data_IF_258751352706
#
_entry.id   IF_258751352706
#
_cell.length_a   1.000
_cell.length_b   1.000
_cell.length_c   1.000
_cell.angle_alpha   90.00
_cell.angle_beta   90.00
_cell.angle_gamma   90.00
#
_symmetry.space_group_name_H-M   'P 1'
#
loop_
_entity.id
_entity.type
_entity.pdbx_description
1 polymer ?
#
# COMPACT_ATOMS: atom_id res chain seq x y z
N UNK A 1 17.83 -7.92 35.65
CA UNK A 1 17.23 -8.83 34.63
C UNK A 1 17.46 -8.50 33.11
N UNK A 2 17.86 -9.38 32.42
CA UNK A 2 17.99 -9.26 30.58
C UNK A 2 16.35 -8.82 30.21
N UNK A 3 16.35 -8.02 29.82
CA UNK A 3 15.66 -7.46 28.80
C UNK A 3 15.21 -8.13 27.38
N UNK A 4 16.52 -8.90 27.21
CA UNK A 4 16.32 -9.17 26.09
C UNK A 4 16.04 -10.48 25.06
N UNK A 5 15.36 -11.43 25.90
CA UNK A 5 14.77 -12.80 24.94
C UNK A 5 13.42 -12.61 24.99
N UNK A 6 12.86 -12.61 26.00
CA UNK A 6 11.14 -12.87 26.42
C UNK A 6 10.09 -11.95 25.25
N UNK A 7 10.08 -10.73 25.06
CA UNK A 7 9.30 -9.82 24.63
C UNK A 7 9.11 -9.84 23.06
N UNK A 8 9.65 -10.64 22.42
CA UNK A 8 9.54 -10.24 21.31
C UNK A 8 9.00 -11.35 20.20
N UNK A 9 9.14 -12.87 20.97
CA UNK A 9 8.64 -13.65 19.72
C UNK A 9 7.77 -14.62 20.88
N UNK A 10 6.99 -14.50 22.27
CA UNK A 10 5.95 -15.03 22.59
C UNK A 10 4.64 -14.39 22.65
N UNK A 11 5.18 -13.11 22.21
CA UNK A 11 3.82 -11.90 22.12
C UNK A 11 2.99 -12.03 21.05
N UNK A 12 3.66 -12.16 19.74
CA UNK A 12 2.93 -12.15 18.41
C UNK A 12 2.12 -13.30 18.22
N UNK A 13 2.70 -14.74 18.98
CA UNK A 13 2.02 -15.78 18.89
C UNK A 13 0.55 -16.28 19.65
N UNK A 14 0.48 -15.23 20.69
CA UNK A 14 -0.46 -14.84 21.23
C UNK A 14 -1.70 -13.41 20.97
N UNK A 15 -1.53 -12.84 19.81
CA UNK A 15 -2.08 -12.15 19.43
C UNK A 15 -2.99 -13.04 18.33
N UNK A 16 -4.37 -12.59 18.71
CA UNK A 16 -5.57 -13.01 17.82
C UNK A 16 -5.90 -12.97 16.34
N UNK A 17 -5.41 -11.40 16.35
CA UNK A 17 -5.58 -10.82 15.11
C UNK A 17 -4.60 -9.40 15.19
N UNK A 18 -4.43 -9.40 13.79
CA UNK A 18 -3.31 -8.74 13.61
C UNK A 18 -3.50 -7.85 12.31
N UNK A 19 -4.20 -6.84 12.87
CA UNK A 19 -4.49 -5.78 11.52
C UNK A 19 -3.15 -5.39 10.71
N UNK A 20 -2.71 -5.38 9.54
CA UNK A 20 -1.46 -4.34 9.04
C UNK A 20 -2.65 -2.86 8.49
N UNK A 21 -1.67 -1.84 8.64
CA UNK A 21 -2.44 -0.83 7.71
C UNK A 21 -1.42 -0.51 6.66
N UNK A 22 -1.82 -0.75 5.64
CA UNK A 22 -1.29 0.47 4.26
C UNK A 22 -2.22 1.08 3.08
N UNK A 23 -1.28 2.04 2.65
CA UNK A 23 -1.85 2.97 1.79
C UNK A 23 -2.51 2.91 0.38
N UNK A 24 -3.59 3.16 -0.48
CA UNK A 24 -3.59 2.59 -1.65
C UNK A 24 -2.92 2.74 -2.53
N UNK A 25 -1.34 3.51 -1.84
CA UNK A 25 -0.60 3.72 -3.15
C UNK A 25 0.88 3.66 -2.11
N UNK A 26 1.66 3.45 -2.77
CA UNK A 26 3.41 3.29 -1.78
C UNK A 26 4.09 4.81 -1.72
N UNK A 27 4.28 5.22 -0.27
CA UNK A 27 5.33 6.03 -0.41
C UNK A 27 6.49 6.29 0.76
N UNK A 28 7.89 6.73 0.40
CA UNK A 28 8.88 6.22 1.10
C UNK A 28 10.05 7.38 1.62
N UNK A 29 10.25 7.84 2.59
CA UNK A 29 11.10 8.29 3.36
C UNK A 29 12.62 7.97 3.42
N UNK A 30 13.05 8.79 2.89
CA UNK A 30 14.86 8.64 3.02
C UNK A 30 15.60 7.59 1.24
N UNK A 31 16.70 7.65 1.23
CA UNK A 31 17.14 7.12 0.56
C UNK A 31 16.68 5.43 0.14
N UNK A 32 17.33 4.97 -0.54
CA UNK A 32 17.30 3.25 -1.14
C UNK A 32 16.09 3.29 -2.07
N UNK A 33 16.76 1.88 -2.90
CA UNK A 33 15.72 1.54 -4.03
C UNK A 33 14.04 1.41 -3.84
N UNK A 34 13.02 1.87 -4.76
CA UNK A 34 11.55 1.89 -4.72
C UNK A 34 11.45 1.69 -6.47
N UNK A 35 11.32 0.31 -6.48
CA UNK A 35 10.93 0.17 -8.08
C UNK A 35 9.69 0.47 -8.45
N UNK A 36 8.53 1.06 -7.55
CA UNK A 36 7.14 1.46 -8.01
C UNK A 36 7.27 2.95 -7.77
N UNK A 37 8.02 3.40 -8.14
CA UNK A 37 8.38 4.79 -7.56
C UNK A 37 7.95 5.65 -8.81
N UNK A 38 7.36 6.99 -9.11
CA UNK A 38 6.88 7.67 -10.11
C UNK A 38 7.51 9.05 -9.05
N UNK A 39 7.75 9.33 -8.11
CA UNK A 39 8.01 10.92 -7.97
C UNK A 39 8.70 10.70 -6.69
N UNK A 40 10.05 11.35 -6.86
CA UNK A 40 11.34 11.72 -5.76
C UNK A 40 11.52 13.71 -6.07
N UNK A 41 11.12 14.14 -5.04
CA UNK A 41 11.18 15.59 -4.61
C UNK A 41 12.88 16.29 -5.26
N UNK A 42 13.63 15.27 -4.79
CA UNK A 42 15.34 15.35 -4.47
C UNK A 42 15.47 15.12 -6.52
N UNK A 43 15.03 14.41 -7.22
CA UNK A 43 15.37 13.31 -8.58
C UNK A 43 14.80 13.98 -9.33
N UNK A 44 15.10 14.82 -10.33
CA UNK A 44 14.45 15.57 -11.55
C UNK A 44 14.02 14.25 -12.52
N UNK A 45 14.83 12.98 -12.72
CA UNK A 45 14.35 12.05 -13.56
C UNK A 45 12.89 11.18 -13.05
N UNK A 46 12.71 11.51 -11.48
CA UNK A 46 11.49 11.11 -10.95
C UNK A 46 10.58 12.13 -10.86
N UNK A 47 9.79 12.80 -12.25
CA UNK A 47 9.04 13.90 -11.85
C UNK A 47 7.21 12.95 -12.86
N UNK A 48 6.95 11.93 -12.34
CA UNK A 48 6.25 11.35 -12.95
C UNK A 48 4.74 12.48 -12.66
N UNK A 49 3.79 12.54 -13.30
CA UNK A 49 2.72 13.63 -13.14
C UNK A 49 1.74 13.03 -11.93
N UNK A 50 1.56 11.56 -12.06
CA UNK A 50 0.86 10.69 -10.92
C UNK A 50 1.37 10.72 -9.72
N UNK A 51 3.15 10.86 -10.18
CA UNK A 51 3.30 10.67 -8.59
C UNK A 51 3.43 11.59 -7.89
N UNK A 52 3.40 12.71 -8.58
CA UNK A 52 3.13 14.38 -8.08
C UNK A 52 1.65 14.79 -7.85
N UNK A 53 0.80 14.69 -8.11
CA UNK A 53 -0.39 14.39 -7.42
C UNK A 53 -0.74 13.58 -6.92
N UNK A 54 0.14 12.25 -6.72
CA UNK A 54 -0.47 11.44 -5.23
C UNK A 54 0.57 12.09 -4.02
N UNK A 55 1.66 12.78 -4.16
CA UNK A 55 2.24 13.73 -3.24
C UNK A 55 1.22 14.81 -2.50
N UNK A 56 0.66 15.43 -3.56
CA UNK A 56 0.18 16.86 -3.69
C UNK A 56 -1.31 16.32 -2.86
N UNK A 57 -1.97 15.41 -3.75
CA UNK A 57 -3.60 15.65 -3.06
C UNK A 57 -3.60 14.14 -2.15
N UNK A 58 -2.21 13.50 -2.05
CA UNK A 58 -1.97 12.74 -0.53
C UNK A 58 -1.37 13.33 0.58
N UNK A 59 -0.57 14.48 0.44
CA UNK A 59 -0.17 15.65 1.65
C UNK A 59 1.04 14.85 1.83
N UNK A 60 1.65 14.18 0.98
CA UNK A 60 2.70 13.61 1.56
C UNK A 60 3.92 14.15 1.72
N UNK A 61 4.02 15.18 2.88
CA UNK A 61 4.89 15.69 3.83
C UNK A 61 5.25 15.24 5.24
N UNK A 62 6.79 15.20 5.57
CA UNK A 62 6.44 14.93 6.92
C UNK A 62 6.18 15.74 7.99
N UNK A 63 5.26 15.32 9.15
CA UNK A 63 4.42 16.42 9.77
C UNK A 63 5.54 16.97 10.75
N UNK A 64 6.50 16.70 11.09
CA UNK A 64 7.52 17.33 11.82
C UNK A 64 8.40 18.47 10.66
N UNK A 65 9.28 17.66 9.70
CA UNK A 65 10.36 18.24 9.11
C UNK A 65 9.30 19.22 8.03
N UNK A 66 8.37 18.53 7.57
CA UNK A 66 8.17 19.22 6.31
C UNK A 66 8.26 18.80 4.86
N UNK A 67 9.72 17.88 5.17
CA UNK A 67 9.98 16.98 3.81
C UNK A 67 9.23 16.22 2.86
N UNK A 68 9.17 16.49 2.05
CA UNK A 68 8.61 15.73 0.84
C UNK A 68 9.15 13.86 1.16
N UNK A 69 7.25 13.07 1.00
CA UNK A 69 7.85 12.04 0.69
C UNK A 69 8.23 11.45 -1.11
N UNK A 70 8.85 10.35 -1.22
CA UNK A 70 8.49 10.16 -2.55
C UNK A 70 7.20 9.05 -2.56
N UNK A 71 7.29 9.16 -4.09
CA UNK A 71 5.39 8.27 -3.97
C UNK A 71 5.34 7.47 -5.45
N UNK A 72 4.95 6.31 -5.35
CA UNK A 72 4.63 5.43 -6.66
C UNK A 72 3.14 4.93 -6.29
N UNK A 73 3.23 3.63 -7.47
CA UNK A 73 2.12 2.65 -7.52
C UNK A 73 2.02 1.53 -5.91
N UNK A 74 0.95 1.37 -5.83
CA UNK A 74 0.92 0.04 -5.13
C UNK A 74 1.71 -1.37 -4.79
N UNK A 75 2.79 -1.33 -4.29
CA UNK A 75 3.39 -2.65 -4.06
C UNK A 75 2.83 -3.88 -3.35
N UNK A 76 1.54 -4.61 -4.22
CA UNK A 76 0.94 -5.48 -3.13
C UNK A 76 2.09 -7.06 -3.55
N UNK A 77 3.07 -6.83 -4.12
CA UNK A 77 4.35 -7.87 -4.06
C UNK A 77 5.32 -7.83 -2.87
N UNK A 78 5.42 -6.03 -3.14
CA UNK A 78 6.50 -6.20 -1.40
C UNK A 78 5.05 -5.76 -0.41
N UNK A 79 3.86 -5.79 -0.46
CA UNK A 79 3.16 -5.90 1.03
C UNK A 79 2.83 -7.85 1.13
N UNK A 80 2.67 -7.98 0.22
CA UNK A 80 2.86 -9.92 -0.03
C UNK A 80 4.10 -10.44 1.44
N UNK A 81 5.36 -9.68 0.79
CA UNK A 81 6.05 -10.17 1.68
C UNK A 81 5.84 -9.65 3.14
N UNK A 82 5.72 -8.62 3.48
CA UNK A 82 5.27 -7.67 4.81
C UNK A 82 4.18 -8.60 5.24
N UNK A 83 3.45 -9.27 4.66
CA UNK A 83 2.52 -9.90 5.49
C UNK A 83 2.95 -11.27 5.80
N UNK A 84 3.91 -11.69 5.27
CA UNK A 84 4.45 -13.04 6.04
C UNK A 84 5.17 -12.72 7.03
N UNK A 85 6.01 -11.85 6.48
CA UNK A 85 7.41 -11.51 8.17
C UNK A 85 6.42 -10.98 9.54
N UNK A 86 5.12 -10.39 8.96
CA UNK A 86 4.70 -9.79 10.10
C UNK A 86 3.63 -10.76 10.74
N UNK A 87 3.20 -11.89 10.04
CA UNK A 87 1.93 -12.49 10.54
C UNK A 87 0.51 -11.90 10.43
N UNK A 88 0.10 -11.33 9.19
CA UNK A 88 -0.83 -10.16 9.16
C UNK A 88 -2.36 -10.98 8.78
N UNK A 89 -3.11 -10.93 9.93
CA UNK A 89 -4.59 -11.32 9.56
C UNK A 89 -5.30 -10.79 8.60
N UNK A 90 -5.44 -9.83 8.76
CA UNK A 90 -5.93 -9.06 7.16
C UNK A 90 -5.46 -7.07 7.25
N UNK A 91 -6.32 -6.61 6.25
CA UNK A 91 -5.95 -5.22 6.30
C UNK A 91 -6.53 -4.45 6.19
N UNK A 92 -6.44 -2.82 6.55
CA UNK A 92 -6.85 -1.73 6.32
C UNK A 92 -5.88 -0.88 5.35
N UNK A 93 -6.94 -0.56 4.50
CA UNK A 93 -6.10 0.35 3.08
C UNK A 93 -6.95 1.80 3.51
N UNK A 94 -5.89 2.47 3.61
CA UNK A 94 -5.98 4.30 3.20
C UNK A 94 -6.07 5.05 2.79
N UNK A 95 -6.90 6.17 2.42
CA UNK A 95 -6.46 6.97 1.54
C UNK A 95 -6.52 6.57 0.19
N UNK A 96 -7.83 5.58 0.19
CA UNK A 96 -8.05 5.36 -0.98
C UNK A 96 -8.62 6.52 -2.33
N UNK A 97 -9.16 7.54 -1.51
CA UNK A 97 -9.93 8.81 -1.94
C UNK A 97 -8.50 9.26 -2.42
N UNK A 98 -7.64 9.09 -2.36
CA UNK A 98 -6.52 10.02 -3.34
C UNK A 98 -5.82 9.56 -4.49
N UNK A 99 -6.72 8.08 -4.70
CA UNK A 99 -7.46 8.00 -6.64
C UNK A 99 -8.14 8.17 -7.06
N UNK A 100 -9.00 9.11 -6.46
CA UNK A 100 -10.10 9.86 -6.94
C UNK A 100 -9.36 10.53 -8.45
N UNK A 101 -10.35 10.16 -9.22
CA UNK A 101 -10.19 10.76 -10.63
C UNK A 101 -8.61 10.32 -11.77
N UNK A 102 -7.97 9.52 -11.30
CA UNK A 102 -7.03 8.78 -12.12
C UNK A 102 -7.87 8.14 -13.16
N UNK A 103 -7.39 8.39 -14.91
CA UNK A 103 -7.56 7.62 -15.81
C UNK A 103 -7.47 6.00 -15.97
N UNK A 104 -6.06 5.57 -15.02
CA UNK A 104 -6.02 4.47 -14.89
C UNK A 104 -5.15 4.25 -13.36
N UNK A 105 -5.18 3.14 -12.90
CA UNK A 105 -4.60 2.98 -11.55
C UNK A 105 -3.55 1.59 -11.91
N UNK A 106 -2.15 1.44 -11.58
CA UNK A 106 -1.65 0.39 -11.77
C UNK A 106 -1.70 0.01 -10.16
N UNK A 107 -1.09 -1.63 -10.28
CA UNK A 107 -0.75 -2.12 -9.04
C UNK A 107 0.62 -3.16 -9.15
N UNK A 108 1.23 -3.04 -8.40
CA UNK A 108 2.96 -4.01 -8.97
C UNK A 108 2.11 -4.90 -8.37
N UNK A 109 2.30 -6.47 -9.04
CA UNK A 109 1.79 -7.59 -8.95
C UNK A 109 3.05 -8.58 -8.87
N UNK A 110 4.36 -7.94 -9.10
CA UNK A 110 5.86 -8.88 -9.35
C UNK A 110 6.59 -8.17 -9.90
N UNK A 111 8.30 -8.69 -9.97
CA UNK A 111 9.01 -7.91 -10.74
C UNK A 111 9.75 -8.47 -11.49
N UNK A 112 10.38 -8.18 -12.75
CA UNK A 112 11.71 -8.70 -13.75
C UNK A 112 13.14 -8.23 -12.84
N UNK A 113 13.24 -9.51 -12.56
CA UNK A 113 15.01 -8.95 -12.70
C UNK A 113 16.34 -10.15 -13.39
N UNK A 114 16.80 -9.04 -13.91
CA UNK A 114 17.62 -9.63 -15.15
C UNK A 114 16.94 -10.74 -16.06
N UNK A 115 16.14 -10.46 -16.39
CA UNK A 115 14.92 -11.06 -17.68
C UNK A 115 13.99 -12.61 -16.40
N UNK A 116 14.28 -12.53 -15.20
CA UNK A 116 13.63 -13.30 -14.32
C UNK A 116 12.77 -13.10 -13.82
N UNK A 117 11.02 -13.34 -13.85
CA UNK A 117 10.22 -13.08 -12.99
C UNK A 117 9.82 -13.56 -11.69
N UNK A 118 9.75 -12.34 -10.61
CA UNK A 118 9.57 -12.53 -9.50
C UNK A 118 8.50 -12.02 -9.15
N UNK A 119 7.99 -12.92 -7.86
CA UNK A 119 6.57 -12.46 -6.80
C UNK A 119 7.24 -12.03 -5.91
N UNK A 120 8.08 -11.75 -5.27
CA UNK A 120 9.04 -11.14 -4.17
C UNK A 120 9.83 -10.40 -4.40
N UNK A 121 10.47 -9.16 -3.67
CA UNK A 121 11.45 -8.67 -3.42
C UNK A 121 12.77 -9.66 -3.39
N UNK A 122 13.39 -9.55 -4.04
CA UNK A 122 14.92 -9.79 -3.58
C UNK A 122 15.50 -9.51 -2.88
N UNK A 123 16.70 -10.29 -2.20
CA UNK A 123 17.46 -9.49 -0.99
C UNK A 123 18.37 -8.87 -1.18
N UNK A 124 18.69 -7.59 -0.13
CA UNK A 124 19.78 -6.49 -0.82
C UNK A 124 19.10 -5.50 -1.55
N UNK A 125 19.96 -4.61 -1.23
CA UNK A 125 19.41 -3.38 -2.13
C UNK A 125 19.84 -3.11 -3.43
N UNK A 126 21.19 -3.58 -3.99
CA UNK A 126 21.75 -3.82 -5.37
C UNK A 126 20.58 -4.34 -6.18
N UNK A 127 20.09 -5.59 -6.01
CA UNK A 127 19.28 -6.49 -6.36
C UNK A 127 17.71 -5.71 -6.36
N UNK A 128 17.35 -5.17 -5.10
CA UNK A 128 15.81 -4.05 -5.31
C UNK A 128 16.15 -3.19 -6.62
N UNK A 129 17.01 -2.81 -6.77
CA UNK A 129 17.23 -1.05 -7.73
C UNK A 129 17.50 -1.76 -8.77
N UNK A 130 17.82 -2.90 -9.11
CA UNK A 130 17.77 -3.60 -10.34
C UNK A 130 16.25 -3.69 -11.05
N UNK A 131 15.48 -4.50 -9.59
CA UNK A 131 13.94 -4.97 -10.32
C UNK A 131 13.06 -3.84 -11.27
N UNK A 132 12.15 -3.95 -12.45
CA UNK A 132 11.69 -3.50 -12.42
C UNK A 132 10.24 -4.30 -12.33
N UNK A 133 9.42 -3.34 -11.92
CA UNK A 133 7.94 -3.48 -11.69
C UNK A 133 7.12 -4.03 -12.84
N UNK A 134 6.34 -4.93 -12.25
CA UNK A 134 5.25 -5.42 -13.64
C UNK A 134 4.20 -5.64 -13.00
N UNK A 135 3.38 -4.24 -13.61
CA UNK A 135 1.85 -3.77 -13.55
C UNK A 135 0.52 -4.89 -13.57
N UNK A 136 -0.39 -4.15 -13.68
CA UNK A 136 -1.75 -4.92 -13.53
C UNK A 136 -2.54 -3.69 -13.84
N UNK A 137 -2.36 -3.04 -14.78
CA UNK A 137 -4.02 -1.42 -15.44
C UNK A 137 -5.26 -1.85 -14.73
N UNK A 138 -5.65 -1.07 -14.18
CA UNK A 138 -7.06 -0.61 -13.74
C UNK A 138 -7.61 -0.01 -14.50
N UNK A 139 -8.44 0.33 -14.36
CA UNK A 139 -9.88 1.66 -15.23
C UNK A 139 -9.82 2.31 -14.08
N UNK A 140 -9.29 3.69 -13.90
CA UNK A 140 -9.89 4.30 -12.51
C UNK A 140 -11.30 4.85 -12.83
N UNK A 141 -11.65 5.33 -11.78
CA UNK A 141 -13.50 5.46 -11.37
C UNK A 141 -13.50 6.82 -11.51
N UNK A 142 -15.04 7.42 -12.10
CA UNK A 142 -15.63 8.31 -11.86
C UNK A 142 -16.17 8.63 -10.61
N UNK A 143 -16.23 10.07 -10.08
CA UNK A 143 -16.73 10.21 -8.85
C UNK A 143 -16.12 10.00 -7.94
N UNK A 144 -16.60 10.40 -6.69
CA UNK A 144 -15.15 10.18 -5.55
C UNK A 144 -15.82 9.33 -4.48
N UNK A 145 -14.12 8.64 -3.59
CA UNK A 145 -14.94 7.17 -3.00
C UNK A 145 -14.58 8.22 -1.32
N UNK A 146 -14.03 9.55 -1.37
CA UNK A 146 -14.40 10.10 -0.18
C UNK A 146 -15.75 10.02 0.20
N UNK A 147 -15.68 9.56 1.79
CA UNK A 147 -16.73 9.85 3.12
C UNK A 147 -17.53 8.61 2.67
N UNK A 148 -17.47 7.36 1.78
CA UNK A 148 -17.85 6.66 1.51
C UNK A 148 -17.87 5.64 3.08
N UNK A 149 -18.99 5.17 3.31
CA UNK A 149 -18.87 4.28 4.86
C UNK A 149 -19.34 2.82 4.50
N UNK A 150 -20.27 2.36 3.22
CA UNK A 150 -20.70 1.13 2.90
C UNK A 150 -19.93 0.71 1.71
N UNK A 151 -19.49 -0.76 1.45
CA UNK A 151 -18.72 -0.84 -0.11
C UNK A 151 -19.66 -1.16 -1.07
N UNK A 152 -20.88 -0.86 -1.02
CA UNK A 152 -21.61 -1.39 -2.18
C UNK A 152 -22.33 0.09 -2.93
N UNK A 153 -21.23 1.30 -2.01
CA UNK A 153 -21.21 2.54 -2.38
C UNK A 153 -20.36 2.64 -3.34
N UNK A 154 -19.14 1.87 -2.90
CA UNK A 154 -17.77 2.30 -3.57
C UNK A 154 -18.36 2.24 -5.20
N UNK A 155 -17.56 2.38 -5.89
CA UNK A 155 -17.62 2.59 -7.56
C UNK A 155 -16.89 1.14 -8.03
N UNK A 156 -17.50 0.52 -8.79
CA UNK A 156 -16.82 -0.83 -8.86
C UNK A 156 -15.57 -0.73 -9.39
N UNK A 157 -15.40 -0.31 -10.11
CA UNK A 157 -13.75 -0.12 -10.31
C UNK A 157 -12.68 -0.47 -8.88
N UNK A 158 -13.17 0.59 -8.04
CA UNK A 158 -12.73 0.43 -7.22
C UNK A 158 -12.48 -0.68 -5.93
N UNK A 159 -13.95 -1.61 -6.45
CA UNK A 159 -14.25 -2.74 -5.51
C UNK A 159 -13.38 -3.85 -6.43
N UNK A 160 -13.28 -3.67 -7.97
CA UNK A 160 -12.42 -4.42 -8.09
C UNK A 160 -10.81 -4.50 -8.12
N UNK A 161 -10.65 -3.32 -7.83
CA UNK A 161 -8.94 -3.19 -7.45
C UNK A 161 -8.98 -3.45 -6.10
N UNK A 162 -9.79 -3.06 -5.24
CA UNK A 162 -9.21 -3.25 -3.80
C UNK A 162 -9.25 -5.20 -3.35
N UNK A 163 -10.40 -5.99 -4.14
CA UNK A 163 -10.46 -7.40 -4.37
C UNK A 163 -9.15 -7.66 -5.23
N UNK A 164 -8.36 -7.46 -5.92
CA UNK A 164 -7.26 -7.99 -6.14
C UNK A 164 -5.87 -7.55 -5.59
N UNK A 165 -6.09 -6.62 -5.12
CA UNK A 165 -5.13 -6.36 -3.67
C UNK A 165 -5.30 -7.63 -2.65
N UNK A 166 -6.52 -7.73 -2.78
CA UNK A 166 -6.57 -9.30 -1.49
C UNK A 166 -5.94 -10.64 -2.35
N UNK A 167 -6.25 -11.06 -3.32
CA UNK A 167 -6.07 -12.10 -4.01
C UNK A 167 -4.21 -11.68 -4.07
N UNK A 168 -3.67 -10.72 -4.57
CA UNK A 168 -2.13 -10.78 -4.71
C UNK A 168 -1.64 -10.67 -3.27
N UNK A 169 -2.19 -10.06 -2.49
CA UNK A 169 -1.72 -9.84 -1.14
C UNK A 169 -1.73 -11.00 -0.43
N UNK A 170 -2.97 -11.93 -0.52
CA UNK A 170 -3.31 -13.23 -0.20
C UNK A 170 -3.72 -13.02 1.71
N UNK A 171 -4.08 -11.93 1.92
CA UNK A 171 -5.08 -11.34 2.81
C UNK A 171 -6.45 -10.68 3.06
N UNK A 172 -7.23 -11.02 3.25
CA UNK A 172 -8.53 -10.18 3.15
C UNK A 172 -8.33 -8.85 3.73
N UNK A 173 -9.29 -7.57 3.03
CA UNK A 173 -9.15 -6.36 3.61
C UNK A 173 -10.13 -6.52 4.40
N UNK A 174 -10.15 -5.85 5.61
CA UNK A 174 -10.89 -5.84 7.37
C UNK A 174 -11.63 -4.49 6.77
N UNK A 175 -10.95 -3.73 5.93
CA UNK A 175 -11.43 -2.17 6.63
C UNK A 175 -10.55 -1.36 5.22
N UNK A 176 -11.51 -0.05 4.80
CA UNK A 176 -11.37 0.61 4.12
C UNK A 176 -11.36 2.04 4.71
N UNK A 177 -10.39 2.85 4.54
CA UNK A 177 -10.42 3.89 4.64
C UNK A 177 -10.62 4.79 3.84
N UNK A 178 -11.82 5.97 3.72
CA UNK A 178 -12.46 6.95 2.58
C UNK A 178 -11.66 8.09 3.07
N UNK A 179 -11.58 8.44 3.85
CA UNK A 179 -11.24 9.94 4.37
C UNK A 179 -10.40 10.20 5.86
N UNK A 180 -10.26 11.73 6.44
CA UNK A 180 -9.72 11.61 7.68
C UNK A 180 -9.90 11.48 8.88
N UNK A 181 -11.64 11.35 8.53
CA UNK A 181 -12.46 11.45 9.93
C UNK A 181 -12.50 9.61 10.24
N UNK A 182 -12.57 9.57 11.62
CA UNK A 182 -13.29 8.17 12.22
C UNK A 182 -14.28 7.37 11.55
N UNK A 183 -15.53 7.63 11.27
CA UNK A 183 -16.40 7.36 10.57
C UNK A 183 -16.12 7.35 9.15
N UNK A 184 -15.43 7.70 8.25
CA UNK A 184 -14.88 7.79 7.25
C UNK A 184 -14.34 6.52 6.89
N UNK A 185 -14.95 5.45 6.97
CA UNK A 185 -14.54 3.87 6.97
C UNK A 185 -15.31 2.97 7.10
N UNK A 186 -15.43 1.97 6.02
CA UNK A 186 -15.67 0.99 5.50
C UNK A 186 -15.55 -0.39 6.33
N UNK A 187 -16.11 -1.01 6.97
CA UNK A 187 -15.76 -2.28 7.85
C UNK A 187 -16.16 -3.87 7.01
N UNK A 188 -15.70 -4.56 6.60
CA UNK A 188 -15.74 -5.42 5.73
C UNK A 188 -15.80 -6.80 6.97
N UNK A 189 -14.56 -6.80 7.43
CA UNK A 189 -14.35 -7.75 8.76
C UNK A 189 -14.49 -7.22 10.07
N UNK A 190 -15.14 -7.26 11.09
CA UNK A 190 -14.71 -7.17 12.54
C UNK A 190 -13.44 -7.74 13.32
N UNK A 191 -12.04 -7.07 13.47
CA UNK A 191 -11.40 -8.09 14.26
C UNK A 191 -11.65 -9.08 15.54
N UNK A 192 -12.80 -8.40 16.04
CA UNK A 192 -12.84 -9.19 17.69
C UNK A 192 -14.33 -10.12 17.34
N UNK A 193 -15.16 -10.23 16.10
CA UNK A 193 -16.12 -11.18 15.94
C UNK A 193 -15.83 -11.71 14.77
N UNK A 194 -15.54 -13.30 15.72
CA UNK A 194 -15.23 -14.00 14.82
C UNK A 194 -16.73 -14.72 13.98
#
# INVERSE_FOLDING_TARGET
RDWSSDVCSSDLDSLQYILGITKAYCTRVGAGPFPSELYDFDNPAKQDPVGVRLAEVGKEFGSVTGRPRRTGWLDAAALKRSIQINGLSGLCITKLDVLDGFETIRLCVGYTLDGQKLDVLPRGAEAVARCEPIYEDFPGWKGTTFGIREWDKLPIEAQKFLRRIEEVAGKPIAMVSTGPERDETILLQHPFKG
#
